data_IF_621134680238
#
_entry.id   IF_621134680238
#
_cell.length_a   1.000
_cell.length_b   1.000
_cell.length_c   1.000
_cell.angle_alpha   90.00
_cell.angle_beta   90.00
_cell.angle_gamma   90.00
#
_symmetry.space_group_name_H-M   'P 1'
#
loop_
_entity.id
_entity.type
_entity.pdbx_description
1 polymer ?
#
# COMPACT_ATOMS: atom_id res chain seq x y z
N UNK A 1 -5.42 -16.25 -1.41
CA UNK A 1 -3.88 -16.51 -0.50
C UNK A 1 -4.04 -17.07 0.67
N UNK A 2 -3.55 -18.00 1.24
CA UNK A 2 -3.26 -18.79 2.03
C UNK A 2 -1.93 -18.65 2.96
N UNK A 3 -2.27 -18.52 4.24
CA UNK A 3 -1.03 -18.14 5.18
C UNK A 3 -0.01 -19.83 5.70
N UNK A 4 1.18 -20.41 5.16
CA UNK A 4 1.47 -21.47 5.30
C UNK A 4 2.63 -21.22 6.72
N UNK A 5 2.04 -21.61 7.61
CA UNK A 5 2.71 -21.98 9.42
C UNK A 5 4.19 -22.90 8.78
N UNK A 6 5.18 -22.74 9.75
CA UNK A 6 6.22 -23.53 9.84
C UNK A 6 6.31 -24.75 10.93
N UNK A 7 6.50 -25.80 10.70
CA UNK A 7 7.09 -26.56 11.82
C UNK A 7 8.30 -26.03 12.61
N UNK A 8 7.56 -26.14 13.82
CA UNK A 8 9.06 -25.27 14.66
C UNK A 8 9.96 -26.14 14.69
N UNK A 9 11.08 -26.71 13.87
CA UNK A 9 12.32 -27.30 13.45
C UNK A 9 13.36 -26.69 13.85
N UNK A 10 13.79 -25.72 14.31
CA UNK A 10 14.34 -24.51 15.09
C UNK A 10 13.89 -23.25 15.52
N UNK A 11 14.09 -23.10 16.66
CA UNK A 11 13.97 -21.43 17.57
C UNK A 11 13.65 -20.66 16.22
N UNK A 12 14.30 -20.14 15.39
CA UNK A 12 13.75 -19.08 14.79
C UNK A 12 12.54 -19.49 13.85
N UNK A 13 12.40 -20.60 13.67
CA UNK A 13 11.02 -21.05 12.65
C UNK A 13 9.78 -21.23 13.99
N UNK A 14 9.74 -21.28 14.33
CA UNK A 14 8.91 -21.43 15.62
C UNK A 14 7.83 -19.98 15.96
N UNK A 15 6.64 -20.16 15.45
CA UNK A 15 5.80 -19.58 15.15
C UNK A 15 5.96 -18.49 13.50
N UNK A 16 6.78 -18.78 12.85
CA UNK A 16 6.91 -18.19 11.69
C UNK A 16 6.05 -18.56 10.90
N UNK A 17 5.35 -17.76 10.07
CA UNK A 17 4.58 -18.52 8.64
C UNK A 17 5.15 -17.80 7.10
N UNK A 18 4.58 -17.97 5.95
CA UNK A 18 4.87 -17.71 4.48
C UNK A 18 3.63 -17.05 3.99
N UNK A 19 3.42 -16.39 3.07
CA UNK A 19 2.40 -16.64 2.09
C UNK A 19 2.63 -18.01 1.19
N UNK A 20 1.59 -18.76 1.00
CA UNK A 20 1.72 -19.62 0.22
C UNK A 20 1.57 -19.18 -1.69
N UNK A 21 1.85 -18.66 -1.82
CA UNK A 21 1.95 -18.15 -3.14
C UNK A 21 1.07 -18.56 -4.14
N UNK A 22 -0.36 -19.15 -3.96
CA UNK A 22 -1.08 -20.24 -4.69
C UNK A 22 -1.80 -18.73 -5.83
N UNK A 23 -1.57 -18.07 -5.69
CA UNK A 23 -1.86 -17.02 -6.82
C UNK A 23 -0.97 -16.86 -7.53
N UNK A 24 0.27 -17.05 -7.69
CA UNK A 24 1.46 -16.81 -8.86
C UNK A 24 1.54 -17.82 -9.81
N UNK A 25 0.93 -17.22 -11.07
CA UNK A 25 1.22 -17.78 -11.99
C UNK A 25 2.59 -18.01 -12.75
N UNK A 26 3.32 -17.10 -12.42
CA UNK A 26 4.89 -16.66 -13.34
C UNK A 26 5.32 -16.42 -11.93
N UNK A 27 6.84 -16.99 -12.21
CA UNK A 27 8.07 -16.20 -11.09
C UNK A 27 8.67 -15.51 -11.86
N UNK A 28 9.50 -15.10 -13.22
CA UNK A 28 9.91 -14.43 -13.96
C UNK A 28 8.83 -12.98 -14.50
N UNK A 29 9.31 -11.56 -14.20
CA UNK A 29 8.68 -10.52 -14.73
C UNK A 29 9.33 -10.40 -16.04
N UNK A 30 7.95 -9.45 -16.72
CA UNK A 30 8.00 -8.97 -17.80
C UNK A 30 9.26 -7.93 -18.19
N UNK A 31 10.39 -8.62 -19.13
CA UNK A 31 11.78 -7.79 -19.21
C UNK A 31 11.55 -6.18 -19.45
N UNK A 32 10.38 -5.91 -20.28
CA UNK A 32 10.26 -4.93 -20.88
C UNK A 32 9.58 -3.81 -20.12
N UNK A 33 8.80 -4.37 -18.80
CA UNK A 33 8.41 -3.28 -17.99
C UNK A 33 9.00 -3.30 -16.58
N UNK A 34 10.30 -3.63 -16.65
CA UNK A 34 11.57 -3.53 -15.44
C UNK A 34 12.48 -2.34 -15.39
N UNK A 35 12.08 -1.71 -14.58
CA UNK A 35 13.53 -0.79 -14.62
C UNK A 35 14.79 -0.67 -13.23
N UNK A 36 15.68 -0.39 -13.61
CA UNK A 36 16.53 -0.64 -12.15
C UNK A 36 16.11 0.55 -10.47
N UNK A 37 15.97 -0.19 -9.72
CA UNK A 37 15.93 0.68 -8.33
C UNK A 37 16.67 0.86 -7.92
N UNK A 38 17.67 1.81 -7.79
CA UNK A 38 18.52 2.14 -6.52
C UNK A 38 18.31 2.61 -4.92
N UNK A 39 19.17 1.81 -4.32
CA UNK A 39 18.81 2.26 -2.70
C UNK A 39 19.45 3.00 -2.09
N UNK A 40 18.99 3.84 -1.66
CA UNK A 40 19.06 5.18 -1.14
C UNK A 40 19.35 4.93 0.77
N UNK A 41 19.09 3.75 1.17
CA UNK A 41 19.60 3.15 2.74
C UNK A 41 19.22 4.32 3.83
N UNK A 42 18.21 5.21 3.39
CA UNK A 42 17.18 6.52 4.46
C UNK A 42 18.17 7.33 4.40
N UNK A 43 19.09 7.72 3.48
CA UNK A 43 19.76 9.37 3.23
C UNK A 43 19.08 10.00 2.05
N UNK A 44 19.27 11.37 2.34
CA UNK A 44 18.90 12.38 1.00
C UNK A 44 20.42 12.34 0.21
N UNK A 45 19.75 13.57 -0.76
CA UNK A 45 20.56 14.10 -1.50
C UNK A 45 22.47 14.26 -1.32
N UNK A 46 21.87 15.25 0.18
CA UNK A 46 23.53 15.36 0.92
C UNK A 46 23.93 14.60 1.53
N UNK A 47 23.59 13.11 1.37
CA UNK A 47 24.30 11.75 2.04
C UNK A 47 23.81 11.64 3.61
N UNK A 48 22.90 12.81 4.01
CA UNK A 48 22.66 12.94 5.62
C UNK A 48 21.28 11.46 5.71
N UNK A 49 21.78 10.64 7.05
CA UNK A 49 20.42 9.51 7.16
C UNK A 49 18.82 11.19 7.49
N UNK A 50 17.79 10.71 6.56
CA UNK A 50 16.79 11.73 6.82
C UNK A 50 15.46 10.49 7.47
N UNK A 51 15.47 9.52 7.14
CA UNK A 51 14.87 8.16 7.37
C UNK A 51 15.60 7.03 8.34
N UNK A 52 15.61 7.09 9.48
CA UNK A 52 16.31 5.62 10.61
C UNK A 52 15.74 4.83 9.95
N UNK A 53 16.56 3.90 10.60
CA UNK A 53 16.20 2.07 10.53
C UNK A 53 16.14 1.39 9.06
N UNK A 54 16.30 2.67 8.03
CA UNK A 54 16.29 1.65 6.48
C UNK A 54 17.74 1.37 5.79
N UNK A 55 17.87 0.04 5.25
CA UNK A 55 19.29 -0.16 4.48
C UNK A 55 19.38 -2.11 4.44
N UNK A 56 20.49 -2.24 3.71
CA UNK A 56 20.78 -3.56 3.76
C UNK A 56 19.64 -4.80 3.32
N UNK A 57 18.77 -4.19 3.00
CA UNK A 57 17.53 -5.51 2.40
C UNK A 57 18.17 -6.00 1.10
N UNK A 58 17.35 -7.10 0.43
CA UNK A 58 17.75 -8.14 -0.75
C UNK A 58 18.17 -6.73 -2.25
N UNK A 59 18.06 -7.20 -2.88
CA UNK A 59 17.97 -6.15 -4.33
C UNK A 59 16.69 -6.39 -4.75
N UNK A 60 16.32 -5.67 -5.71
CA UNK A 60 15.15 -4.99 -6.35
C UNK A 60 15.17 -4.95 -7.33
N UNK A 61 14.05 -5.32 -8.62
CA UNK A 61 13.94 -4.51 -9.76
C UNK A 61 12.26 -3.47 -9.57
N UNK A 62 12.42 -2.26 -9.98
CA UNK A 62 11.01 -1.76 -10.17
C UNK A 62 10.13 -2.53 -11.42
N UNK A 63 8.86 -3.02 -10.98
CA UNK A 63 7.90 -3.15 -11.74
C UNK A 63 7.06 -1.94 -12.39
N UNK A 64 7.15 -1.11 -13.57
CA UNK A 64 6.48 0.01 -14.07
C UNK A 64 4.94 -0.65 -14.29
N UNK A 65 4.46 -0.14 -12.99
CA UNK A 65 2.49 -0.42 -12.48
C UNK A 65 1.76 0.94 -13.05
N UNK A 66 1.03 0.86 -14.32
CA UNK A 66 -0.33 1.61 -14.33
C UNK A 66 -0.51 1.92 -13.65
N UNK A 67 -0.61 2.80 -13.16
CA UNK A 67 -1.70 3.82 -12.00
C UNK A 67 -2.62 4.80 -12.54
N UNK A 68 -2.28 5.02 -14.29
CA UNK A 68 -3.41 6.09 -14.75
C UNK A 68 -4.20 5.10 -15.47
N UNK A 69 -4.26 4.57 -16.13
CA UNK A 69 -4.82 3.87 -17.34
C UNK A 69 -6.32 4.09 -17.84
N UNK A 70 -5.63 5.68 -17.94
CA UNK A 70 -6.89 6.20 -18.68
C UNK A 70 -6.47 6.50 -20.18
N UNK A 71 -5.68 5.56 -20.98
CA UNK A 71 -5.55 6.22 -22.29
C UNK A 71 -5.75 4.61 -23.27
N UNK A 72 -6.45 3.89 -22.38
CA UNK A 72 -6.85 2.37 -22.93
C UNK A 72 -8.42 1.90 -22.80
N UNK A 73 -9.46 3.66 -22.91
CA UNK A 73 -10.53 3.20 -22.77
C UNK A 73 -11.38 2.42 -23.93
N UNK A 74 -12.28 1.58 -24.00
CA UNK A 74 -12.75 0.37 -24.72
C UNK A 74 -11.81 -0.45 -25.44
N UNK A 75 -10.53 -0.17 -24.88
CA UNK A 75 -9.47 -1.63 -25.35
C UNK A 75 -9.70 -3.19 -24.23
N UNK A 76 -9.99 -3.77 -24.85
CA UNK A 76 -10.24 -4.54 -23.96
C UNK A 76 -8.42 -5.48 -23.57
N UNK A 77 -8.60 -5.94 -22.60
CA UNK A 77 -7.12 -6.91 -22.17
C UNK A 77 -7.44 -8.03 -21.11
N UNK A 78 -6.64 -8.91 -21.53
CA UNK A 78 -6.84 -10.05 -21.24
C UNK A 78 -5.27 -10.70 -19.72
N UNK A 79 -6.21 -11.18 -18.92
CA UNK A 79 -5.23 -11.38 -17.36
C UNK A 79 -4.31 -12.82 -17.90
N UNK A 80 -2.92 -11.98 -18.86
CA UNK A 80 -1.80 -12.97 -18.60
C UNK A 80 -0.89 -13.95 -17.62
N UNK A 81 -0.57 -13.08 -16.50
CA UNK A 81 -0.58 -13.44 -15.59
C UNK A 81 -0.44 -13.21 -14.02
N UNK A 82 -0.56 -13.82 -12.83
CA UNK A 82 -0.69 -13.12 -11.64
C UNK A 82 0.73 -13.20 -10.87
N UNK A 83 1.99 -12.23 -10.81
CA UNK A 83 2.90 -12.60 -10.14
C UNK A 83 3.54 -11.65 -8.47
N UNK A 84 4.52 -12.13 -8.27
CA UNK A 84 5.13 -11.15 -6.98
C UNK A 84 5.81 -9.87 -7.47
N UNK A 85 5.54 -8.98 -6.58
CA UNK A 85 6.57 -8.18 -6.85
C UNK A 85 7.00 -7.78 -5.41
N UNK A 86 8.41 -7.62 -5.31
CA UNK A 86 8.84 -7.01 -3.74
C UNK A 86 8.83 -5.21 -3.35
N UNK A 87 8.30 -4.54 -4.70
CA UNK A 87 8.18 -3.47 -4.28
C UNK A 87 7.19 -2.55 -3.40
N UNK A 88 5.68 -3.75 -3.18
CA UNK A 88 4.71 -3.65 -3.27
C UNK A 88 4.07 -4.94 -1.87
N UNK A 89 2.96 -4.45 -1.25
CA UNK A 89 2.28 -5.85 -0.46
C UNK A 89 1.43 -6.58 -1.33
N UNK A 90 0.84 -5.76 -2.13
CA UNK A 90 -0.12 -6.04 -3.28
C UNK A 90 0.85 -7.12 -4.71
N UNK A 91 -0.12 -8.52 -4.71
CA UNK A 91 0.29 -9.14 -6.23
C UNK A 91 0.18 -8.20 -7.20
N UNK A 92 0.66 -8.36 -8.37
CA UNK A 92 0.36 -7.72 -9.80
C UNK A 92 -0.17 -8.72 -10.62
N UNK A 93 -0.49 -8.21 -11.63
CA UNK A 93 -1.28 -8.72 -12.89
C UNK A 93 -0.87 -8.22 -13.92
N UNK A 94 0.10 -9.20 -15.43
CA UNK A 94 0.10 -8.94 -16.54
C UNK A 94 -1.09 -9.01 -17.51
N UNK A 95 -1.36 -7.56 -17.60
CA UNK A 95 -2.04 -7.24 -18.71
C UNK A 95 -1.80 -7.69 -20.08
N UNK A 96 -2.42 -8.92 -21.19
CA UNK A 96 -1.78 -7.92 -22.62
C UNK A 96 -3.25 -7.81 -23.06
N UNK A 97 -3.22 -6.45 -23.96
CA UNK A 97 -4.05 -5.46 -24.52
C UNK A 97 -4.27 -6.68 -25.64
N UNK A 98 -5.62 -6.11 -26.59
CA UNK A 98 -5.34 -6.83 -27.76
C UNK A 98 -4.34 -5.80 -28.79
N UNK A 99 -4.62 -4.92 -28.84
CA UNK A 99 -3.52 -4.06 -29.29
C UNK A 99 -1.94 -4.24 -29.57
N UNK A 100 -1.58 -5.54 -28.72
CA UNK A 100 0.02 -6.10 -28.18
C UNK A 100 0.03 -5.42 -27.06
N UNK A 101 -0.07 -4.37 -26.89
CA UNK A 101 0.65 -3.55 -25.79
C UNK A 101 0.39 -4.35 -24.15
N UNK A 102 1.68 -4.49 -23.03
CA UNK A 102 1.55 -4.99 -21.95
C UNK A 102 1.68 -4.02 -20.98
N UNK A 103 1.05 -4.21 -20.44
CA UNK A 103 0.80 -3.14 -18.67
C UNK A 103 0.96 -4.26 -17.61
N UNK A 104 1.38 -3.71 -16.41
CA UNK A 104 0.85 -4.81 -14.92
C UNK A 104 -0.26 -3.69 -14.48
N UNK A 105 -0.91 -4.10 -13.64
CA UNK A 105 -1.56 -3.65 -12.70
C UNK A 105 -1.77 -4.23 -11.28
N UNK A 106 -2.40 -3.51 -10.57
CA UNK A 106 -2.38 -4.02 -9.05
C UNK A 106 -3.56 -5.32 -9.17
N UNK A 107 -3.35 -6.38 -8.52
CA UNK A 107 -3.84 -7.66 -9.17
C UNK A 107 -5.32 -7.34 -8.08
N UNK A 108 -6.37 -7.07 -8.37
CA UNK A 108 -7.84 -7.30 -7.66
C UNK A 108 -8.01 -8.80 -7.15
N UNK A 109 -8.40 -9.04 -5.64
CA UNK A 109 -9.26 -10.22 -5.09
C UNK A 109 -10.03 -10.50 -6.27
N UNK A 110 -10.11 -12.17 -5.76
CA UNK A 110 -10.49 -12.90 -7.31
C UNK A 110 -10.00 -12.84 -8.62
N UNK A 111 -9.14 -11.94 -8.79
CA UNK A 111 -8.86 -12.20 -10.73
C UNK A 111 -8.00 -13.07 -10.46
N UNK A 112 -8.42 -13.66 -11.98
CA UNK A 112 -8.01 -15.64 -12.31
C UNK A 112 -6.98 -14.76 -13.79
N UNK A 113 -6.06 -16.30 -14.35
CA UNK A 113 -4.96 -15.92 -15.28
C UNK A 113 -6.79 -16.19 -16.53
N UNK A 114 -6.76 -15.55 -17.56
CA UNK A 114 -8.05 -15.69 -18.69
C UNK A 114 -8.56 -14.96 -18.05
N UNK A 115 -8.68 -13.89 -17.15
CA UNK A 115 -10.31 -12.66 -17.22
C UNK A 115 -9.93 -11.77 -18.24
N UNK A 116 -10.86 -11.17 -18.96
CA UNK A 116 -10.86 -9.90 -19.67
C UNK A 116 -11.20 -8.91 -18.38
N UNK A 117 -10.55 -7.88 -18.43
CA UNK A 117 -10.36 -6.30 -17.92
C UNK A 117 -10.76 -5.18 -19.35
N UNK A 118 -11.39 -4.45 -18.51
CA UNK A 118 -12.00 -3.29 -19.96
C UNK A 118 -11.11 -1.89 -18.74
N UNK A 119 -11.28 -0.78 -19.84
CA UNK A 119 -10.77 0.78 -18.94
C UNK A 119 -11.97 1.50 -19.88
N UNK A 120 -12.41 2.27 -18.87
CA UNK A 120 -13.55 3.33 -19.58
C UNK A 120 -14.98 3.57 -18.81
N UNK A 121 -15.51 4.61 -19.51
CA UNK A 121 -17.19 5.19 -19.14
C UNK A 121 -18.10 3.75 -19.02
N UNK A 122 -18.39 2.69 -20.17
CA UNK A 122 -18.88 1.88 -20.65
C UNK A 122 -18.32 0.67 -20.02
N UNK A 123 -17.31 0.57 -18.93
CA UNK A 123 -16.71 -0.75 -18.82
C UNK A 123 -18.03 -1.68 -17.41
N UNK A 124 -18.09 -2.73 -17.76
CA UNK A 124 -19.00 -3.13 -16.96
C UNK A 124 -18.53 -3.49 -15.01
N UNK A 125 -19.79 -3.36 -14.41
CA UNK A 125 -18.87 -3.03 -12.28
C UNK A 125 -18.48 -4.33 -12.46
N UNK A 126 -17.39 -5.10 -13.04
CA UNK A 126 -16.34 -6.31 -12.84
C UNK A 126 -15.28 -6.28 -11.96
N UNK A 127 -14.66 -6.60 -11.13
CA UNK A 127 -13.89 -7.04 -10.28
C UNK A 127 -12.61 -6.46 -11.33
N UNK A 128 -12.02 -5.45 -11.36
CA UNK A 128 -10.49 -5.33 -11.84
C UNK A 128 -11.11 -4.23 -13.44
N UNK A 129 -12.09 -4.50 -13.45
CA UNK A 129 -12.84 -2.91 -14.56
C UNK A 129 -11.73 -1.61 -14.16
N UNK A 130 -11.60 -0.16 -14.86
CA UNK A 130 -11.63 0.68 -14.26
C UNK A 130 -12.38 1.91 -14.94
N UNK A 131 -12.66 2.69 -13.82
CA UNK A 131 -13.75 3.40 -14.50
C UNK A 131 -13.50 4.88 -13.67
N UNK A 132 -14.11 5.99 -14.61
CA UNK A 132 -14.95 7.14 -13.69
C UNK A 132 -16.06 7.19 -12.54
N UNK A 133 -15.08 7.41 -11.78
CA UNK A 133 -16.34 7.51 -10.01
C UNK A 133 -17.74 7.99 -10.79
N UNK A 134 -17.87 8.34 -11.20
CA UNK A 134 -19.62 8.87 -11.77
C UNK A 134 -19.90 7.96 -11.96
N UNK A 135 -19.58 6.75 -12.94
CA UNK A 135 -20.05 5.64 -13.56
C UNK A 135 -20.24 4.70 -12.71
N UNK A 136 -19.39 4.77 -11.37
CA UNK A 136 -19.75 3.82 -10.55
C UNK A 136 -20.91 3.61 -9.74
N UNK A 137 -21.59 2.44 -9.09
CA UNK A 137 -22.41 2.69 -8.72
C UNK A 137 -22.59 2.82 -7.04
N UNK A 138 -23.13 3.70 -6.43
CA UNK A 138 -23.07 3.83 -4.83
C UNK A 138 -22.58 2.56 -4.03
N UNK A 139 -22.05 2.43 -3.14
CA UNK A 139 -22.35 1.32 -2.22
C UNK A 139 -21.28 0.30 -2.94
N UNK A 140 -20.42 0.43 -3.90
CA UNK A 140 -19.25 -0.71 -4.63
C UNK A 140 -18.02 -0.46 -3.96
N UNK A 141 -17.25 -1.78 -3.84
CA UNK A 141 -16.32 -1.39 -3.60
C UNK A 141 -15.21 -1.37 -4.41
N UNK A 142 -14.16 -0.54 -4.09
CA UNK A 142 -13.18 0.10 -5.32
C UNK A 142 -11.67 -0.16 -4.50
N UNK A 143 -10.76 0.31 -4.96
CA UNK A 143 -9.34 0.45 -4.70
C UNK A 143 -8.89 1.46 -6.29
N UNK A 144 -7.44 1.54 -5.85
CA UNK A 144 -6.79 2.22 -6.80
C UNK A 144 -7.05 3.55 -7.29
N UNK A 145 -7.57 4.58 -6.28
CA UNK A 145 -7.85 5.92 -6.37
C UNK A 145 -7.49 7.21 -7.15
N UNK A 146 -7.79 7.78 -8.02
CA UNK A 146 -7.15 8.91 -8.15
C UNK A 146 -7.45 9.84 -6.82
N UNK A 147 -6.77 10.25 -6.43
CA UNK A 147 -6.79 12.15 -5.64
C UNK A 147 -7.27 12.98 -6.37
N UNK A 148 -6.93 13.39 -7.90
CA UNK A 148 -7.47 14.51 -8.93
C UNK A 148 -7.51 13.86 -10.31
N UNK A 149 -8.19 14.31 -11.33
CA UNK A 149 -8.36 13.53 -12.58
C UNK A 149 -7.18 13.55 -13.33
N UNK A 150 -6.67 12.48 -13.97
CA UNK A 150 -5.56 11.68 -14.28
C UNK A 150 -4.42 12.12 -13.80
N UNK A 151 -4.20 12.09 -11.89
CA UNK A 151 -3.28 12.62 -11.28
C UNK A 151 -2.67 10.79 -11.01
N UNK A 152 -3.20 9.66 -10.93
CA UNK A 152 -3.17 8.43 -11.09
C UNK A 152 -3.38 8.14 -9.65
N UNK A 153 -3.62 6.69 -9.77
CA UNK A 153 -4.35 5.96 -8.02
C UNK A 153 -3.19 6.75 -7.17
N UNK A 154 -4.11 6.51 -6.19
CA UNK A 154 -3.12 7.28 -4.54
C UNK A 154 -3.63 6.34 -3.26
N UNK A 155 -4.80 5.93 -3.78
CA UNK A 155 -5.73 5.46 -2.43
C UNK A 155 -6.24 4.26 -2.46
N UNK A 156 -6.19 3.35 -1.84
CA UNK A 156 -6.13 1.84 -1.77
C UNK A 156 -5.29 1.20 -2.78
N UNK A 157 -4.17 1.37 -2.07
CA UNK A 157 -3.16 0.34 -3.01
C UNK A 157 -2.40 -0.64 -2.86
N UNK A 158 -2.87 -0.77 -1.19
CA UNK A 158 -1.75 -1.48 -0.50
C UNK A 158 -2.46 -3.11 -0.34
N UNK A 159 -1.76 -4.45 -0.36
CA UNK A 159 -2.34 -5.46 -0.26
C UNK A 159 -3.81 -5.41 1.10
N UNK A 160 -4.99 -6.01 0.55
CA UNK A 160 -6.30 -6.36 1.59
C UNK A 160 -7.31 -5.07 1.40
N UNK A 161 -6.27 -3.53 0.94
CA UNK A 161 -7.06 -2.44 1.05
C UNK A 161 -8.48 -2.30 0.40
N UNK A 162 -9.52 -1.78 0.77
CA UNK A 162 -10.76 -1.40 -0.35
C UNK A 162 -11.30 -0.50 0.33
N UNK A 163 -12.27 0.29 -0.42
CA UNK A 163 -12.63 1.61 -0.81
C UNK A 163 -13.83 1.54 -0.71
N UNK A 164 -15.51 2.50 0.06
CA UNK A 164 -16.68 2.09 -0.22
C UNK A 164 -16.92 3.47 -0.64
N UNK A 165 -17.24 3.53 -2.02
CA UNK A 165 -18.15 4.76 -2.71
C UNK A 165 -19.65 5.05 -1.94
N UNK A 166 -19.36 5.95 -1.24
CA UNK A 166 -20.57 6.31 -0.06
C UNK A 166 -21.80 6.89 -0.74
N UNK A 167 -21.70 8.13 -1.77
CA UNK A 167 -22.56 9.06 -2.13
C UNK A 167 -21.47 9.51 -3.63
N UNK A 168 -22.54 10.10 -3.80
CA UNK A 168 -22.37 11.17 -5.17
C UNK A 168 -22.95 11.95 -5.31
N UNK A 169 -22.52 13.23 -4.99
CA UNK A 169 -23.03 14.80 -4.34
C UNK A 169 -22.00 16.07 -5.75
N UNK A 170 -22.89 16.20 -6.61
CA UNK A 170 -22.99 17.49 -7.48
C UNK A 170 -21.40 16.83 -8.28
N UNK A 171 -20.14 17.70 -8.26
CA UNK A 171 -19.17 17.16 -8.70
C UNK A 171 -18.22 16.07 -7.93
N UNK A 172 -18.63 15.81 -6.70
CA UNK A 172 -17.70 15.07 -5.70
C UNK A 172 -18.47 13.62 -5.56
N UNK A 173 -17.60 12.84 -5.50
CA UNK A 173 -17.80 11.47 -4.82
C UNK A 173 -17.28 11.02 -3.50
N UNK A 174 -17.83 10.97 -2.65
CA UNK A 174 -17.48 10.86 -1.40
C UNK A 174 -17.08 9.25 -1.05
N UNK A 175 -16.09 8.91 -0.27
CA UNK A 175 -15.14 8.03 -0.37
C UNK A 175 -15.34 7.81 1.05
N UNK A 176 -15.68 6.51 1.79
CA UNK A 176 -15.08 6.09 2.72
C UNK A 176 -13.33 5.11 3.35
N UNK A 177 -12.51 5.89 3.49
CA UNK A 177 -11.33 5.18 3.48
C UNK A 177 -11.07 4.43 4.41
N UNK A 178 -10.10 2.94 3.79
CA UNK A 178 -9.75 2.26 4.84
C UNK A 178 -9.28 2.66 6.53
N UNK A 179 -9.02 4.10 6.62
CA UNK A 179 -8.88 4.44 7.75
C UNK A 179 -10.18 4.92 8.44
N UNK A 180 -11.52 4.69 7.64
CA UNK A 180 -12.61 5.26 8.42
C UNK A 180 -12.69 7.04 8.09
N UNK A 181 -11.65 7.56 7.39
CA UNK A 181 -12.24 8.94 6.94
C UNK A 181 -12.89 8.82 5.83
N UNK A 182 -13.63 9.62 6.01
CA UNK A 182 -15.10 9.93 5.03
C UNK A 182 -14.61 11.15 4.08
N UNK A 183 -13.93 11.31 2.44
CA UNK A 183 -13.44 12.35 1.79
C UNK A 183 -14.34 12.36 0.60
N UNK A 184 -14.37 13.74 0.30
CA UNK A 184 -14.55 14.23 -0.97
C UNK A 184 -13.69 14.14 -2.24
N UNK A 185 -13.87 13.48 -3.06
CA UNK A 185 -12.84 13.46 -4.14
C UNK A 185 -13.68 13.60 -5.72
N UNK A 186 -13.05 14.76 -6.65
CA UNK A 186 -13.80 14.82 -7.97
C UNK A 186 -14.43 13.53 -8.81
N UNK A 187 -15.32 13.56 -9.19
CA UNK A 187 -16.33 12.36 -9.49
C UNK A 187 -15.52 12.28 -10.41
N UNK A 188 -14.46 12.48 -11.32
CA UNK A 188 -14.13 12.66 -12.74
C UNK A 188 -13.04 11.53 -12.74
N UNK A 189 -12.18 11.48 -11.00
CA UNK A 189 -11.21 10.65 -10.99
C UNK A 189 -11.33 9.41 -11.11
N UNK A 190 -10.71 8.50 -11.79
CA UNK A 190 -10.67 6.66 -11.58
C UNK A 190 -10.21 6.44 -10.66
N UNK A 191 -10.93 5.31 -10.60
CA UNK A 191 -11.04 4.15 -9.54
C UNK A 191 -11.49 2.89 -9.96
N UNK A 192 -11.14 1.67 -9.46
CA UNK A 192 -10.66 -0.11 -10.04
C UNK A 192 -11.50 -0.79 -8.84
N UNK A 193 -12.70 -1.34 -9.96
CA UNK A 193 -13.75 -1.66 -9.11
C UNK A 193 -13.26 -3.58 -8.42
N UNK A 194 -13.33 -3.63 -7.24
CA UNK A 194 -13.39 -4.38 -6.44
C UNK A 194 -11.84 -4.22 -4.69
N UNK A 195 -11.63 -5.04 -4.21
CA UNK A 195 -10.93 -5.01 -3.56
C UNK A 195 -9.13 -5.07 -3.67
N UNK A 196 -8.27 -4.79 -3.19
CA UNK A 196 -7.19 -5.34 -3.12
C UNK A 196 -7.08 -6.49 -2.78
N UNK A 197 -6.22 -7.94 -3.87
CA UNK A 197 -5.71 -9.50 -3.13
C UNK A 197 -4.26 -9.39 -2.33
N UNK A 198 -4.19 -10.56 -1.91
CA UNK A 198 -3.26 -10.65 -0.90
C UNK A 198 -4.04 -9.91 0.40
N UNK A 199 -5.11 -10.39 0.92
CA UNK A 199 -5.85 -9.79 2.04
C UNK A 199 -4.69 -10.34 3.58
N UNK A 200 -4.59 -11.43 3.20
CA UNK A 200 -3.81 -12.25 4.46
C UNK A 200 -2.34 -11.61 4.74
N UNK A 201 -2.04 -10.96 4.17
CA UNK A 201 -0.47 -10.62 4.52
C UNK A 201 0.02 -9.93 5.60
N UNK A 202 -1.35 -9.42 5.86
CA UNK A 202 -1.15 -8.76 7.59
C UNK A 202 -1.01 -10.06 9.15
N UNK A 203 -1.42 -11.16 8.23
CA UNK A 203 -1.29 -12.50 9.37
C UNK A 203 0.27 -13.16 8.74
N UNK A 204 1.13 -12.81 8.56
CA UNK A 204 2.45 -13.09 8.52
C UNK A 204 3.27 -12.67 9.45
N UNK A 205 3.83 -14.22 10.22
CA UNK A 205 4.31 -13.50 11.26
C UNK A 205 5.93 -14.20 10.50
N UNK A 206 6.92 -13.13 10.63
CA UNK A 206 8.55 -13.07 10.08
C UNK A 206 9.24 -14.06 11.10
N UNK A 207 9.03 -14.34 12.41
CA UNK A 207 9.64 -14.90 13.07
C UNK A 207 11.04 -14.67 13.49
N UNK A 208 11.72 -14.70 12.81
CA UNK A 208 13.01 -14.09 13.26
C UNK A 208 13.08 -12.44 13.18
N UNK A 209 14.33 -12.29 14.00
CA UNK A 209 15.39 -10.43 13.50
C UNK A 209 16.13 -10.44 11.66
N UNK A 210 16.25 -11.54 11.46
CA UNK A 210 16.64 -11.66 10.01
C UNK A 210 16.25 -11.32 8.55
N UNK A 211 14.91 -11.86 9.18
CA UNK A 211 13.93 -11.95 7.69
C UNK A 211 13.43 -10.20 7.93
N UNK A 212 13.37 -10.18 8.97
CA UNK A 212 13.27 -8.38 8.72
C UNK A 212 14.49 -7.36 7.89
N UNK A 213 15.67 -8.12 8.54
CA UNK A 213 16.85 -7.55 7.83
C UNK A 213 16.74 -8.00 6.34
N UNK A 214 15.88 -8.74 5.77
CA UNK A 214 16.37 -9.01 4.30
C UNK A 214 15.20 -8.40 3.59
N UNK A 215 13.83 -7.25 4.66
CA UNK A 215 13.13 -6.24 3.90
C UNK A 215 13.64 -4.90 3.64
N UNK A 216 14.76 -4.83 4.74
CA UNK A 216 15.52 -3.53 4.30
C UNK A 216 15.35 -2.81 5.29
N UNK A 217 14.65 -3.27 6.75
CA UNK A 217 14.49 -2.69 7.92
C UNK A 217 15.36 -3.32 9.05
N UNK A 218 16.35 -2.34 9.66
CA UNK A 218 17.37 -2.41 10.50
C UNK A 218 17.01 -1.92 11.97
N UNK A 219 18.16 -2.63 13.05
CA UNK A 219 17.34 -2.42 14.20
C UNK A 219 16.96 -0.98 14.45
N UNK A 220 15.69 -0.80 15.39
CA UNK A 220 14.92 0.53 16.07
C UNK A 220 15.87 0.36 17.61
N UNK A 221 16.73 1.12 17.75
CA UNK A 221 17.25 1.46 19.17
C UNK A 221 15.85 2.24 20.23
N UNK A 222 15.66 2.08 21.64
CA UNK A 222 14.78 2.34 22.16
C UNK A 222 15.28 3.87 23.04
N UNK A 223 15.05 5.42 23.07
CA UNK A 223 15.24 6.47 23.33
C UNK A 223 15.86 6.12 24.79
N UNK A 224 14.96 5.41 25.55
CA UNK A 224 15.61 5.00 27.40
C UNK A 224 16.89 4.66 27.34
N UNK A 225 17.23 3.80 26.35
CA UNK A 225 18.60 2.98 26.32
C UNK A 225 19.60 3.81 25.77
N UNK A 226 19.45 5.82 25.68
CA UNK A 226 20.33 6.34 24.96
C UNK A 226 20.70 6.97 26.20
N UNK A 227 22.33 8.14 26.14
CA UNK A 227 22.38 8.88 26.28
C UNK A 227 21.72 10.13 26.59
N UNK A 228 21.55 11.43 27.95
CA UNK A 228 20.67 12.39 27.41
C UNK A 228 21.43 13.15 26.19
N UNK A 229 22.14 13.10 25.55
CA UNK A 229 22.55 13.45 24.20
C UNK A 229 22.20 13.70 23.37
N UNK A 230 21.61 12.13 23.15
CA UNK A 230 20.99 11.37 21.82
C UNK A 230 19.50 11.58 21.57
N UNK A 231 18.97 11.15 23.08
CA UNK A 231 17.30 11.20 22.72
C UNK A 231 17.03 12.16 24.23
N UNK A 232 15.96 12.80 24.01
CA UNK A 232 15.09 13.55 25.69
C UNK A 232 14.70 12.56 26.80
N UNK A 233 14.85 11.31 26.14
CA UNK A 233 14.00 10.10 27.42
C UNK A 233 15.54 9.60 27.85
N UNK A 234 16.86 10.03 27.45
CA UNK A 234 17.87 9.29 27.80
C UNK A 234 18.65 9.48 29.17
N UNK A 235 19.44 8.28 29.45
CA UNK A 235 20.08 8.51 31.32
C UNK A 235 19.52 8.34 32.12
N UNK A 236 19.98 8.51 33.20
CA UNK A 236 19.03 7.60 34.65
C UNK A 236 19.99 6.37 35.03
N UNK A 237 19.96 6.30 36.13
CA UNK A 237 21.07 5.16 36.62
C UNK A 237 19.82 3.81 37.17
N UNK A 238 20.35 3.04 36.29
CA UNK A 238 19.44 1.78 36.18
C UNK A 238 18.39 2.03 35.02
N UNK A 239 17.09 1.59 35.36
CA UNK A 239 16.25 1.22 33.99
C UNK A 239 14.51 2.90 33.98
N UNK A 240 15.20 4.22 33.29
CA UNK A 240 13.86 4.73 33.24
C UNK A 240 13.02 4.56 32.34
N UNK A 241 11.90 5.33 32.73
CA UNK A 241 10.71 5.54 32.09
C UNK A 241 10.77 6.82 30.92
N UNK A 242 11.93 7.52 31.37
CA UNK A 242 12.49 8.74 30.46
C UNK A 242 12.42 9.78 31.14
N UNK A 243 11.43 9.97 32.56
CA UNK A 243 11.43 10.90 33.28
C UNK A 243 10.32 12.17 33.01
N UNK A 244 9.99 12.37 31.84
CA UNK A 244 8.98 12.88 31.24
C UNK A 244 7.71 12.41 30.15
N UNK A 245 6.66 13.69 29.74
CA UNK A 245 5.94 13.13 28.84
C UNK A 245 6.25 12.63 27.68
N UNK A 246 6.40 11.25 26.54
CA UNK A 246 6.49 10.97 25.17
C UNK A 246 7.07 11.65 24.21
N UNK A 247 8.22 12.21 23.88
CA UNK A 247 8.38 12.92 22.35
C UNK A 247 9.19 11.76 21.78
N UNK A 248 9.17 12.35 20.16
CA UNK A 248 10.04 12.18 19.43
C UNK A 248 11.89 12.27 19.80
N UNK A 249 12.39 11.65 19.22
CA UNK A 249 14.21 12.11 19.32
C UNK A 249 14.64 13.18 18.93
N UNK A 250 13.86 14.60 18.62
CA UNK A 250 13.99 15.97 18.00
C UNK A 250 12.86 16.26 19.24
N UNK A 251 12.70 16.00 20.29
CA UNK A 251 12.08 16.29 21.33
C UNK A 251 10.37 16.80 21.15
N UNK A 252 9.73 16.75 20.23
CA UNK A 252 8.48 17.13 19.66
C UNK A 252 7.71 15.96 20.19
N UNK A 253 6.70 16.59 20.65
CA UNK A 253 5.21 16.03 21.47
C UNK A 253 4.68 15.37 20.83
N UNK A 254 4.31 13.83 21.23
CA UNK A 254 3.31 13.25 20.22
C UNK A 254 1.78 13.58 19.99
N UNK A 255 1.08 13.90 19.53
CA UNK A 255 -0.09 14.35 19.42
C UNK A 255 -0.57 14.75 17.51
N UNK A 256 -1.45 15.65 17.20
CA UNK A 256 -2.18 16.01 15.74
C UNK A 256 -0.76 16.54 15.39
N UNK A 257 -0.38 15.73 14.22
CA UNK A 257 0.30 16.40 13.52
C UNK A 257 0.34 17.13 12.00
N UNK A 258 -0.94 17.05 11.57
CA UNK A 258 -1.62 17.74 10.52
C UNK A 258 -1.66 19.16 10.92
N UNK A 259 -1.18 19.71 9.28
CA UNK A 259 -1.16 21.57 9.71
C UNK A 259 -2.71 21.55 9.68
N UNK A 260 -3.24 22.83 10.39
CA UNK A 260 -4.78 22.76 10.68
C UNK A 260 -4.96 24.02 9.15
N UNK A 261 -4.48 24.65 8.44
CA UNK A 261 -4.87 25.25 7.30
C UNK A 261 -4.55 24.42 6.21
N UNK A 262 -4.53 23.50 6.00
CA UNK A 262 -4.39 22.32 5.12
C UNK A 262 -5.54 22.88 3.93
N UNK A 263 -5.40 22.91 2.51
CA UNK A 263 -6.48 23.93 1.28
C UNK A 263 -7.27 22.45 1.23
N UNK A 264 -6.83 21.24 1.68
CA UNK A 264 -7.51 19.70 1.50
C UNK A 264 -8.40 19.69 2.21
N UNK A 265 -8.63 20.39 3.66
CA UNK A 265 -9.54 19.92 4.91
C UNK A 265 -10.72 20.32 4.41
N UNK A 266 -11.21 20.98 3.59
CA UNK A 266 -12.27 21.13 2.87
C UNK A 266 -13.39 20.15 2.05
N UNK A 267 -12.62 19.14 1.69
CA UNK A 267 -12.62 18.05 1.36
C UNK A 267 -13.04 16.65 1.89
N UNK A 268 -12.50 16.99 3.86
CA UNK A 268 -12.71 15.43 4.65
C UNK A 268 -14.22 16.11 5.71
N UNK A 269 -14.88 15.04 4.96
CA UNK A 269 -16.37 15.32 5.45
C UNK A 269 -16.45 14.64 6.82
N UNK A 270 -15.34 13.79 7.30
CA UNK A 270 -15.23 13.25 8.45
C UNK A 270 -13.79 12.38 8.58
N UNK A 271 -13.23 13.13 9.64
CA UNK A 271 -11.78 12.74 9.75
C UNK A 271 -12.00 11.41 10.66
N UNK A 272 -10.61 10.37 10.29
CA UNK A 272 -10.57 9.43 11.16
C UNK A 272 -11.21 8.98 12.58
N UNK A 273 -11.11 8.23 13.42
CA UNK A 273 -12.04 7.47 14.32
C UNK A 273 -10.60 7.11 15.15
N UNK A 274 -10.52 7.89 15.91
CA UNK A 274 -9.09 7.21 17.02
C UNK A 274 -9.72 7.74 18.06
N UNK A 275 -9.83 5.61 18.69
CA UNK A 275 -10.53 5.28 19.98
C UNK A 275 -11.97 4.71 20.28
N UNK A 276 -12.78 4.86 19.19
CA UNK A 276 -13.72 3.53 18.99
C UNK A 276 -13.16 2.42 19.08
N UNK A 277 -13.84 1.41 20.45
CA UNK A 277 -13.21 0.27 20.61
C UNK A 277 -13.81 -0.43 19.57
N UNK A 278 -13.04 -1.25 18.37
CA UNK A 278 -13.26 -2.31 18.56
C UNK A 278 -14.05 -3.56 19.22
N UNK A 279 -15.08 -2.77 19.72
CA UNK A 279 -16.14 -4.24 20.03
C UNK A 279 -15.98 -5.38 19.23
#
# INVERSE_FOLDING_TARGET
MAIRKYKPTTPGRRGSSVADFAEITRSTPEKSLLRPLPKHGGRNNAGRITTRHIGGGHKRQYRVIDFKRNDKDGVLATVAHIEYDPNRTARIALLHFIDGTKRYIIAPNKLKQGDKIESGAQADIKPGNNLPLRNIPTGTVIHAIELRPGGGAKMGRSAGASVRLVAKDGPYAQLRLPSGEIRNVDARCRATIGEVGNAEQSNINWGKAGRMRWKGVRPTVRGVAMNPVDHPHGGGEGKTSGGRHPVSPWGQKEGRTRHINKPSDKLIVRRRNAGKKRK
#
